data_IF_795199157087
#
_entry.id   IF_795199157087
#
_cell.length_a   1.000
_cell.length_b   1.000
_cell.length_c   1.000
_cell.angle_alpha   90.00
_cell.angle_beta   90.00
_cell.angle_gamma   90.00
#
_symmetry.space_group_name_H-M   'P 1'
#
loop_
_entity.id
_entity.type
_entity.pdbx_description
1 polymer ?
#
# COMPACT_ATOMS: atom_id res chain seq x y z
N UNK A 1 -9.42 7.60 -8.27
CA UNK A 1 -8.82 6.39 -8.29
C UNK A 1 -9.55 5.74 -7.38
N UNK A 2 -10.62 4.82 -7.85
CA UNK A 2 -11.35 3.74 -6.92
C UNK A 2 -10.73 2.53 -6.82
N UNK A 3 -10.88 1.81 -5.99
CA UNK A 3 -10.64 0.98 -5.35
C UNK A 3 -10.12 -0.21 -6.31
N UNK A 4 -10.63 -0.69 -7.32
CA UNK A 4 -10.60 -1.33 -8.52
C UNK A 4 -9.28 -0.41 -9.03
N UNK A 5 -8.55 0.65 -9.37
CA UNK A 5 -7.67 0.89 -9.78
C UNK A 5 -6.82 0.71 -9.06
N UNK A 6 -6.58 0.48 -8.09
CA UNK A 6 -5.56 0.15 -6.97
C UNK A 6 -4.59 -0.82 -7.16
N UNK A 7 -5.39 -1.81 -7.39
CA UNK A 7 -5.13 -3.29 -7.06
C UNK A 7 -5.23 -3.75 -8.96
N UNK A 8 -5.85 -3.24 -9.87
CA UNK A 8 -5.71 -3.45 -11.26
C UNK A 8 -3.84 -3.00 -11.20
N UNK A 9 -3.66 -1.84 -10.71
CA UNK A 9 -2.22 -1.50 -10.89
C UNK A 9 -1.20 -2.31 -10.62
N UNK A 10 -1.46 -3.30 -9.08
CA UNK A 10 -0.67 -3.89 -8.69
C UNK A 10 -0.53 -5.66 -9.49
N UNK A 11 -1.66 -5.50 -10.05
CA UNK A 11 -1.85 -6.86 -10.92
C UNK A 11 -1.09 -6.94 -12.36
N UNK A 12 -1.02 -5.63 -12.61
CA UNK A 12 -0.22 -4.89 -13.96
C UNK A 12 0.86 -4.77 -13.81
N UNK A 13 1.02 -4.15 -12.67
CA UNK A 13 2.27 -3.59 -12.33
C UNK A 13 3.89 -4.37 -13.04
N UNK A 14 4.85 -3.58 -13.51
CA UNK A 14 6.00 -4.30 -13.96
C UNK A 14 7.17 -4.37 -12.24
N UNK A 15 8.35 -5.08 -12.59
CA UNK A 15 8.55 -5.48 -11.31
C UNK A 15 9.91 -4.19 -10.67
N UNK A 16 9.66 -3.37 -11.58
CA UNK A 16 10.31 -1.99 -11.19
C UNK A 16 9.58 -1.04 -10.20
N UNK A 17 8.11 -1.00 -11.14
CA UNK A 17 6.73 -0.47 -10.35
C UNK A 17 6.69 -1.31 -8.97
N UNK A 18 6.59 -2.37 -8.90
CA UNK A 18 6.62 -3.49 -7.81
C UNK A 18 7.20 -3.08 -6.58
N UNK A 19 8.43 -3.30 -7.33
CA UNK A 19 9.80 -2.83 -6.32
C UNK A 19 9.45 -1.15 -5.45
N UNK A 20 9.16 -0.21 -6.51
CA UNK A 20 8.88 0.97 -5.56
C UNK A 20 7.82 0.92 -5.13
N UNK A 21 6.61 -0.02 -5.33
CA UNK A 21 5.29 0.14 -4.38
C UNK A 21 5.84 -0.69 -2.71
N UNK A 22 6.50 -1.64 -3.20
CA UNK A 22 7.03 -2.16 -1.92
C UNK A 22 7.77 -1.67 -1.04
N UNK A 23 8.55 -0.94 -1.26
CA UNK A 23 9.75 0.02 -0.72
C UNK A 23 8.82 1.09 0.06
N UNK A 24 7.73 1.97 -0.87
CA UNK A 24 6.78 2.77 -0.13
C UNK A 24 6.22 1.98 0.79
N UNK A 25 5.40 0.74 0.84
CA UNK A 25 4.92 0.33 1.74
C UNK A 25 5.32 -0.10 3.28
N UNK A 26 6.75 -0.40 2.93
CA UNK A 26 7.85 -0.80 3.77
C UNK A 26 7.78 0.67 4.89
N UNK A 27 7.82 1.66 3.87
CA UNK A 27 8.56 3.20 4.32
C UNK A 27 7.67 3.18 5.20
N UNK A 28 6.05 3.22 4.54
CA UNK A 28 4.87 3.95 5.39
C UNK A 28 4.46 2.84 6.69
N UNK A 29 4.72 1.60 6.86
CA UNK A 29 4.56 0.84 8.04
C UNK A 29 5.60 1.46 9.08
N UNK A 30 6.74 1.94 8.48
CA UNK A 30 7.63 1.94 9.76
C UNK A 30 7.37 3.42 10.20
N UNK A 31 7.05 4.25 9.30
CA UNK A 31 6.96 6.14 9.71
C UNK A 31 5.49 6.33 10.04
N UNK A 32 4.94 5.39 9.59
CA UNK A 32 2.84 5.65 9.82
C UNK A 32 2.81 6.13 11.46
N UNK A 33 3.71 5.20 12.46
CA UNK A 33 3.78 5.36 14.21
C UNK A 33 3.73 6.62 14.58
N UNK A 34 4.69 7.56 13.75
CA UNK A 34 5.54 8.70 13.91
C UNK A 34 4.60 10.38 12.85
N UNK A 35 3.87 9.64 11.83
CA UNK A 35 3.69 10.76 11.20
C UNK A 35 2.05 10.48 10.97
N UNK A 36 1.37 9.16 11.14
CA UNK A 36 -0.16 9.31 10.78
C UNK A 36 -1.16 9.41 12.46
N UNK A 37 -0.49 10.36 13.25
CA UNK A 37 -1.29 10.52 14.60
C UNK A 37 -2.19 11.10 15.17
N UNK A 38 -3.22 10.85 13.60
CA UNK A 38 -4.52 11.95 14.14
C UNK A 38 -5.32 11.24 14.91
N UNK A 39 -6.15 11.47 15.42
CA UNK A 39 -7.19 10.46 16.15
C UNK A 39 -8.22 9.98 15.48
N UNK A 40 -8.05 10.45 14.33
CA UNK A 40 -9.33 10.03 13.09
C UNK A 40 -8.92 8.58 12.76
N UNK A 41 -7.95 8.11 12.71
CA UNK A 41 -7.32 6.71 12.03
C UNK A 41 -7.88 6.24 10.84
N UNK A 42 -7.29 7.35 10.12
CA UNK A 42 -7.68 6.69 8.56
C UNK A 42 -7.22 5.62 8.19
N UNK A 43 -6.50 5.03 8.50
CA UNK A 43 -6.55 3.60 8.83
C UNK A 43 -6.92 2.79 8.53
N UNK A 44 -8.01 3.18 9.70
CA UNK A 44 -8.97 2.04 10.12
C UNK A 44 -10.27 1.96 9.29
N UNK A 45 -10.95 3.89 9.38
CA UNK A 45 -11.98 4.25 9.23
C UNK A 45 -11.72 4.65 7.34
N UNK A 46 -11.05 5.06 6.84
CA UNK A 46 -10.77 5.47 5.73
C UNK A 46 -10.99 4.15 4.45
N UNK A 47 -11.90 3.73 3.69
CA UNK A 47 -11.47 2.77 2.65
C UNK A 47 -10.53 2.70 1.43
N UNK A 48 -10.09 4.10 0.87
CA UNK A 48 -9.16 4.68 0.48
C UNK A 48 -7.79 4.62 1.40
N UNK A 49 -7.66 4.37 2.30
CA UNK A 49 -6.44 4.49 3.03
C UNK A 49 -6.59 2.69 3.58
N UNK A 50 -7.49 1.85 3.26
CA UNK A 50 -7.17 0.52 3.67
C UNK A 50 -6.75 -0.44 2.46
N UNK A 51 -7.67 0.54 1.15
CA UNK A 51 -7.12 -0.78 0.13
C UNK A 51 -5.64 -0.06 -0.36
N UNK A 52 -5.28 1.06 -0.37
CA UNK A 52 -4.16 1.39 -0.59
C UNK A 52 -3.06 0.64 0.62
N UNK A 53 -3.23 0.35 1.82
CA UNK A 53 -2.37 -0.52 2.40
C UNK A 53 -2.37 -2.21 2.09
N UNK A 54 -3.61 -2.52 1.74
CA UNK A 54 -3.48 -3.85 1.33
C UNK A 54 -2.81 -4.32 -0.34
N UNK A 55 -2.69 -2.87 -0.85
CA UNK A 55 -2.25 -2.98 -2.18
C UNK A 55 -0.61 -2.74 -1.90
N UNK A 56 0.22 -2.02 -1.10
CA UNK A 56 1.10 -1.96 -0.94
C UNK A 56 1.45 -3.35 -0.08
N UNK A 57 0.56 -4.09 0.47
CA UNK A 57 1.06 -5.38 1.06
C UNK A 57 1.14 -6.55 -0.15
N UNK A 58 0.21 -6.08 -0.97
CA UNK A 58 0.38 -7.31 -1.98
C UNK A 58 1.37 -7.18 -2.69
N UNK A 59 1.83 -6.01 -3.27
CA UNK A 59 3.00 -5.75 -4.17
C UNK A 59 4.32 -6.37 -3.60
N UNK A 60 4.66 -6.27 -1.93
CA UNK A 60 5.82 -6.47 -1.46
C UNK A 60 5.33 -8.04 -1.28
N UNK A 61 4.32 -8.70 -1.23
CA UNK A 61 4.16 -10.43 -1.30
C UNK A 61 4.46 -10.74 -2.74
N UNK A 62 3.67 -9.82 -4.34
CA UNK A 62 4.54 -10.43 -4.74
C UNK A 62 6.04 -10.34 -5.41
N UNK A 63 7.06 -9.31 -4.90
CA UNK A 63 7.85 -9.12 -5.17
C UNK A 63 8.88 -10.45 -4.73
N UNK A 64 8.16 -10.87 -3.15
CA UNK A 64 8.84 -12.17 -2.70
C UNK A 64 9.04 -13.18 -3.10
N UNK A 65 8.13 -13.53 -4.00
CA UNK A 65 8.06 -14.63 -4.72
C UNK A 65 7.29 -15.42 -3.95
N UNK A 66 5.71 -15.50 -3.76
CA UNK A 66 5.22 -16.47 -4.92
C UNK A 66 5.28 -16.71 -6.08
#
# INVERSE_FOLDING_TARGET
MELEDINNYVQNASAEELKAFGFLGQWMMENAPKYCTCECKCNENCELAKALGGALQAAGQKLQGQ
#
